data_IF_434143300028
#
_entry.id   IF_434143300028
#
_cell.length_a   1.000
_cell.length_b   1.000
_cell.length_c   1.000
_cell.angle_alpha   90.00
_cell.angle_beta   90.00
_cell.angle_gamma   90.00
#
_symmetry.space_group_name_H-M   'P 1'
#
loop_
_entity.id
_entity.type
_entity.pdbx_description
1 polymer ?
#
# COMPACT_ATOMS: atom_id res chain seq x y z
N UNK A 1 -32.08 6.94 23.88
CA UNK A 1 -31.59 5.85 24.79
C UNK A 1 -30.22 6.13 25.47
N UNK A 2 -30.42 5.72 26.85
CA UNK A 2 -29.63 6.79 27.83
C UNK A 2 -28.56 6.34 28.35
N UNK A 3 -27.11 7.27 28.91
CA UNK A 3 -26.31 7.27 29.31
C UNK A 3 -25.60 6.28 30.21
N UNK A 4 -26.38 5.28 30.63
CA UNK A 4 -26.23 4.36 31.18
C UNK A 4 -25.64 2.67 30.71
N UNK A 5 -25.77 3.23 29.41
CA UNK A 5 -25.18 2.00 28.66
C UNK A 5 -23.86 2.19 27.95
N UNK A 6 -23.02 3.33 28.15
CA UNK A 6 -21.87 3.95 27.79
C UNK A 6 -21.22 3.47 29.00
N UNK A 7 -21.51 3.48 30.21
CA UNK A 7 -20.60 2.85 31.39
C UNK A 7 -20.28 1.34 31.34
N UNK A 8 -21.17 0.79 31.14
CA UNK A 8 -20.97 -1.05 31.38
C UNK A 8 -20.02 -1.32 29.83
N UNK A 9 -20.00 -1.12 28.73
CA UNK A 9 -19.49 -0.89 27.73
C UNK A 9 -17.58 -0.79 27.90
N UNK A 10 -17.78 0.27 29.01
CA UNK A 10 -16.27 0.47 29.24
C UNK A 10 -15.60 -0.04 30.47
N UNK A 11 -16.58 -0.68 31.44
CA UNK A 11 -15.93 -1.54 32.51
C UNK A 11 -15.51 -3.41 32.05
N UNK A 12 -16.39 -3.78 30.97
CA UNK A 12 -16.01 -4.95 30.39
C UNK A 12 -14.79 -4.73 29.48
N UNK A 13 -14.23 -3.82 29.07
CA UNK A 13 -12.97 -3.30 27.94
C UNK A 13 -11.61 -3.62 28.90
N UNK A 14 -12.18 -3.21 30.20
CA UNK A 14 -10.86 -2.62 31.10
C UNK A 14 -10.25 -4.41 31.96
N UNK A 15 -11.38 -5.15 32.27
CA UNK A 15 -11.04 -6.67 32.59
C UNK A 15 -10.34 -7.59 31.87
N UNK A 16 -10.90 -7.36 30.52
CA UNK A 16 -9.92 -8.42 29.48
C UNK A 16 -8.48 -7.90 29.80
N UNK A 17 -8.14 -6.97 29.99
CA UNK A 17 -6.87 -6.31 29.70
C UNK A 17 -5.72 -6.59 31.23
N UNK A 18 -6.19 -6.54 32.03
CA UNK A 18 -5.57 -7.44 33.15
C UNK A 18 -5.55 -8.87 33.59
N UNK A 19 -6.13 -10.00 32.56
CA UNK A 19 -6.37 -11.17 32.91
C UNK A 19 -4.75 -11.84 31.82
N UNK A 20 -4.50 -11.05 30.88
CA UNK A 20 -3.54 -11.49 30.06
C UNK A 20 -1.61 -10.79 30.83
N UNK A 21 -2.11 -10.07 31.66
CA UNK A 21 -0.84 -9.58 32.41
C UNK A 21 -0.14 -10.36 33.90
N UNK A 22 -1.02 -12.29 34.19
CA UNK A 22 -0.27 -12.07 35.89
C UNK A 22 -0.23 -13.66 35.26
N UNK A 23 0.11 -14.10 34.29
CA UNK A 23 0.77 -15.24 33.96
C UNK A 23 2.03 -15.56 33.54
N UNK A 24 3.01 -14.91 34.02
CA UNK A 24 4.37 -15.88 34.10
C UNK A 24 5.71 -15.16 35.25
N UNK A 25 5.65 -15.36 36.17
CA UNK A 25 6.74 -15.55 37.41
C UNK A 25 6.50 -16.08 37.73
N UNK A 26 7.49 -17.06 38.27
CA UNK A 26 8.52 -17.48 39.16
C UNK A 26 8.87 -18.89 39.40
N UNK A 27 9.51 -19.14 40.44
CA UNK A 27 11.41 -18.94 40.09
C UNK A 27 12.05 -20.56 40.73
N UNK A 28 13.09 -20.19 40.92
CA UNK A 28 14.18 -20.37 41.33
C UNK A 28 15.14 -21.98 41.09
N UNK A 29 16.83 -22.01 41.54
CA UNK A 29 17.90 -21.69 42.00
C UNK A 29 18.98 -22.86 41.42
N UNK A 30 19.97 -22.61 41.17
CA UNK A 30 21.50 -23.27 41.63
C UNK A 30 22.78 -22.42 41.08
N UNK A 31 23.84 -22.73 42.07
CA UNK A 31 25.29 -21.93 42.10
C UNK A 31 25.68 -22.44 41.03
N UNK A 32 27.14 -21.69 40.83
CA UNK A 32 28.35 -22.05 41.32
C UNK A 32 29.34 -21.56 40.65
N UNK A 33 30.65 -20.59 40.76
CA UNK A 33 32.00 -20.71 40.68
C UNK A 33 32.31 -21.08 39.21
N UNK A 34 33.13 -20.42 38.40
CA UNK A 34 34.83 -20.63 38.28
C UNK A 34 35.10 -19.94 37.21
N UNK A 35 36.49 -19.56 37.26
CA UNK A 35 37.15 -18.63 36.95
C UNK A 35 37.98 -18.99 35.95
N UNK A 36 38.24 -18.28 34.51
CA UNK A 36 39.93 -18.23 34.24
C UNK A 36 39.68 -19.39 33.08
N UNK A 37 40.10 -19.10 31.56
CA UNK A 37 41.16 -19.08 31.16
C UNK A 37 41.44 -18.41 29.13
N UNK A 38 42.43 -17.43 29.27
CA UNK A 38 42.77 -17.27 27.81
C UNK A 38 43.76 -18.03 26.65
N UNK A 39 43.87 -18.00 25.71
CA UNK A 39 44.84 -18.50 24.90
C UNK A 39 44.57 -19.55 23.41
N UNK A 40 44.88 -19.14 22.40
CA UNK A 40 45.52 -20.17 21.61
C UNK A 40 44.72 -19.79 20.33
N UNK A 41 45.28 -18.74 19.00
CA UNK A 41 45.69 -18.52 17.54
C UNK A 41 46.17 -19.81 17.51
N UNK A 42 45.45 -20.50 15.96
CA UNK A 42 46.45 -20.43 15.01
C UNK A 42 46.01 -20.57 13.44
N UNK A 43 45.93 -20.05 12.31
CA UNK A 43 45.80 -19.99 11.26
C UNK A 43 46.11 -21.17 10.48
N UNK A 44 45.56 -21.83 8.78
CA UNK A 44 45.74 -22.20 8.27
C UNK A 44 45.49 -22.80 7.15
N UNK A 45 44.91 -22.02 5.71
CA UNK A 45 45.12 -22.49 4.59
C UNK A 45 45.71 -24.38 4.02
N UNK A 46 44.35 -24.76 3.12
CA UNK A 46 44.94 -25.15 2.22
C UNK A 46 43.54 -26.05 1.16
N UNK A 47 43.47 -25.85 -0.05
CA UNK A 47 42.84 -26.33 -1.25
C UNK A 47 43.81 -27.54 -1.50
N UNK A 48 43.36 -28.76 -2.29
CA UNK A 48 43.69 -29.18 -3.70
C UNK A 48 42.58 -29.66 -4.69
N UNK A 49 42.31 -28.91 -5.97
CA UNK A 49 42.58 -29.52 -7.35
C UNK A 49 41.89 -30.98 -7.59
N UNK A 50 41.70 -31.20 -9.01
CA UNK A 50 40.61 -32.04 -9.60
C UNK A 50 41.59 -32.66 -10.06
N UNK A 51 40.79 -34.25 -10.01
CA UNK A 51 40.69 -35.06 -11.75
C UNK A 51 39.79 -35.46 -12.14
N UNK A 52 39.57 -35.74 -13.19
CA UNK A 52 38.69 -36.52 -14.23
C UNK A 52 38.79 -38.31 -13.59
N UNK A 53 37.00 -38.36 -14.16
CA UNK A 53 37.36 -40.08 -14.60
C UNK A 53 35.58 -39.92 -15.08
N UNK A 54 35.49 -40.22 -16.10
CA UNK A 54 33.97 -40.23 -17.07
C UNK A 54 33.85 -41.88 -17.25
N UNK A 55 32.83 -42.19 -17.70
CA UNK A 55 31.33 -43.03 -17.02
C UNK A 55 31.21 -44.19 -17.32
N UNK A 56 30.03 -45.34 -16.65
CA UNK A 56 29.44 -46.09 -17.44
C UNK A 56 27.98 -46.05 -18.39
N UNK A 57 28.26 -46.79 -18.95
CA UNK A 57 26.78 -46.60 -19.99
C UNK A 57 25.45 -47.23 -19.46
N UNK A 58 24.08 -46.99 -19.91
CA UNK A 58 22.74 -47.34 -19.39
C UNK A 58 22.35 -48.28 -19.45
N UNK A 59 20.97 -48.39 -19.13
CA UNK A 59 19.98 -48.18 -20.05
C UNK A 59 18.82 -47.80 -19.94
N UNK A 60 17.97 -47.36 -21.00
CA UNK A 60 17.19 -46.51 -21.15
C UNK A 60 15.81 -47.23 -21.36
N UNK A 61 15.01 -47.18 -20.32
CA UNK A 61 13.40 -47.30 -20.81
C UNK A 61 12.85 -47.11 -19.31
N UNK A 62 12.23 -45.40 -19.35
CA UNK A 62 11.10 -45.08 -18.28
C UNK A 62 10.76 -43.49 -18.14
N UNK A 63 11.04 -42.87 -19.09
CA UNK A 63 10.88 -41.24 -19.71
C UNK A 63 10.07 -40.77 -20.41
N UNK A 64 9.74 -41.14 -21.46
CA UNK A 64 8.52 -41.36 -22.34
C UNK A 64 7.17 -41.49 -22.48
N UNK A 65 6.52 -42.43 -21.36
CA UNK A 65 5.11 -42.29 -20.55
C UNK A 65 4.70 -40.86 -20.14
N UNK A 66 5.48 -40.71 -19.32
CA UNK A 66 4.92 -39.54 -18.19
C UNK A 66 5.17 -38.48 -19.27
N UNK A 67 5.73 -38.25 -20.09
CA UNK A 67 5.74 -36.61 -21.11
C UNK A 67 4.65 -36.65 -21.73
N UNK A 68 3.68 -37.90 -22.57
CA UNK A 68 2.77 -37.77 -23.27
C UNK A 68 1.07 -37.99 -22.68
N UNK A 69 1.36 -37.92 -20.81
CA UNK A 69 -0.17 -37.93 -20.28
C UNK A 69 -0.05 -36.19 -19.97
N UNK A 70 0.73 -35.32 -19.84
CA UNK A 70 0.86 -34.24 -19.80
C UNK A 70 0.26 -33.10 -20.91
N UNK A 71 0.41 -33.73 -21.91
CA UNK A 71 -0.14 -33.27 -23.11
C UNK A 71 -1.61 -33.15 -23.83
N UNK A 72 -2.49 -34.44 -22.94
CA UNK A 72 -3.38 -34.47 -23.06
C UNK A 72 -4.72 -33.61 -22.30
N UNK A 73 -4.46 -33.18 -21.90
CA UNK A 73 -5.95 -31.98 -21.20
C UNK A 73 -5.82 -30.42 -21.55
N UNK A 74 -6.02 -30.44 -22.99
CA UNK A 74 -6.87 -29.65 -23.44
C UNK A 74 -8.22 -29.74 -22.97
N UNK A 75 -8.97 -28.53 -22.66
CA UNK A 75 -9.77 -27.27 -23.05
C UNK A 75 -10.03 -26.64 -22.15
N UNK A 76 -9.50 -25.66 -21.95
CA UNK A 76 -10.12 -24.44 -23.16
C UNK A 76 -8.71 -22.85 -22.83
N UNK A 77 -8.70 -23.08 -24.32
CA UNK A 77 -7.86 -21.39 -24.48
C UNK A 77 -8.31 -20.54 -23.81
N UNK A 78 -8.03 -19.92 -23.09
CA UNK A 78 -7.96 -18.70 -22.47
C UNK A 78 -7.08 -17.90 -23.29
N UNK A 79 -8.03 -17.58 -24.65
CA UNK A 79 -7.42 -16.56 -25.32
C UNK A 79 -6.27 -15.74 -24.90
N UNK A 80 -4.87 -15.84 -25.20
CA UNK A 80 -4.32 -14.92 -24.86
C UNK A 80 -4.09 -13.62 -25.25
N UNK A 81 -5.14 -12.97 -25.12
CA UNK A 81 -5.04 -11.44 -25.45
C UNK A 81 -4.81 -11.15 -24.09
N UNK A 82 -3.90 -10.82 -23.96
CA UNK A 82 -3.25 -9.73 -23.34
C UNK A 82 -4.06 -8.34 -23.83
N UNK A 83 -4.45 -7.97 -23.24
CA UNK A 83 -5.27 -6.25 -23.81
C UNK A 83 -4.20 -5.23 -24.67
N UNK A 84 -4.87 -5.39 -25.72
CA UNK A 84 -3.60 -4.21 -26.18
C UNK A 84 -3.09 -2.67 -25.60
N UNK A 85 -4.05 -2.49 -24.90
CA UNK A 85 -3.75 -1.01 -23.61
C UNK A 85 -3.57 -2.03 -22.13
N UNK A 86 -2.91 -2.66 -21.25
CA UNK A 86 -2.86 -2.38 -20.00
C UNK A 86 -3.14 -1.52 -19.47
N UNK A 87 -3.81 -1.62 -18.18
CA UNK A 87 -3.59 -0.29 -17.16
C UNK A 87 -2.55 -0.55 -15.87
N UNK A 88 -2.16 0.42 -15.81
CA UNK A 88 -1.39 0.60 -14.39
C UNK A 88 -1.73 1.69 -13.29
N UNK A 89 -2.53 0.98 -12.23
CA UNK A 89 -2.89 1.79 -11.52
C UNK A 89 -2.08 1.58 -10.07
N UNK A 90 -2.16 3.03 -10.00
CA UNK A 90 -0.87 3.85 -8.95
C UNK A 90 -2.17 4.41 -7.63
N UNK A 91 -2.14 3.84 -6.63
CA UNK A 91 -3.17 4.37 -5.55
C UNK A 91 -2.15 4.98 -4.53
N UNK A 92 -2.36 6.09 -4.45
CA UNK A 92 -1.95 7.16 -3.29
C UNK A 92 -2.71 7.19 -1.72
N UNK A 93 -2.26 7.53 -1.01
CA UNK A 93 -2.28 7.90 0.46
C UNK A 93 -1.49 9.31 1.14
N UNK A 94 -2.14 10.40 1.62
CA UNK A 94 -1.30 11.46 2.57
C UNK A 94 -1.47 11.32 3.50
N UNK A 95 -0.24 11.39 4.42
CA UNK A 95 -0.78 11.89 6.03
C UNK A 95 -0.09 13.26 6.08
N UNK A 96 -0.50 14.29 6.52
CA UNK A 96 -0.48 15.25 6.72
C UNK A 96 -0.19 16.15 7.81
N UNK A 97 0.17 17.42 8.38
CA UNK A 97 0.28 18.11 9.54
C UNK A 97 -1.04 18.49 10.28
N UNK A 98 -0.98 18.74 11.75
CA UNK A 98 -2.55 18.97 11.75
C UNK A 98 -2.51 20.57 12.28
N UNK A 99 -1.71 21.07 12.69
CA UNK A 99 -0.94 22.45 12.67
C UNK A 99 0.20 22.92 12.30
N UNK A 100 0.46 24.41 11.96
CA UNK A 100 1.04 24.91 11.61
C UNK A 100 2.70 24.38 12.57
N UNK A 101 3.55 24.34 11.35
CA UNK A 101 5.11 23.81 12.04
C UNK A 101 6.21 24.43 11.38
N UNK A 102 6.81 24.90 12.13
CA UNK A 102 8.41 24.88 12.07
C UNK A 102 9.05 24.15 12.55
N UNK A 103 9.98 24.28 10.61
CA UNK A 103 10.89 22.79 10.75
C UNK A 103 12.47 23.45 11.52
N UNK A 104 12.24 21.98 12.63
CA UNK A 104 14.15 23.04 13.32
C UNK A 104 15.38 22.74 12.38
N UNK A 105 14.86 22.18 11.44
CA UNK A 105 16.33 21.54 10.20
C UNK A 105 17.02 23.03 9.57
N UNK A 106 15.36 23.89 8.79
CA UNK A 106 15.35 24.68 7.69
C UNK A 106 15.00 26.14 8.50
N UNK A 107 14.61 26.19 9.48
CA UNK A 107 13.38 27.19 10.74
C UNK A 107 12.19 27.69 9.39
N UNK A 108 11.54 26.74 8.12
CA UNK A 108 10.72 27.44 7.54
C UNK A 108 9.20 26.60 8.36
N UNK A 109 8.68 27.23 8.11
CA UNK A 109 7.27 26.99 8.83
C UNK A 109 6.26 26.31 7.77
N UNK A 110 5.82 25.36 7.72
CA UNK A 110 4.96 24.83 7.12
C UNK A 110 3.47 24.90 7.99
N UNK A 111 2.60 25.64 7.26
CA UNK A 111 1.04 25.40 7.19
C UNK A 111 0.45 24.50 7.55
N UNK A 112 -1.00 24.25 8.55
CA UNK A 112 -1.67 23.24 8.28
C UNK A 112 -2.34 22.78 7.17
N UNK A 113 -2.12 20.86 7.23
CA UNK A 113 -2.24 20.38 6.11
C UNK A 113 -0.96 19.83 4.98
N UNK A 114 0.12 20.62 4.77
CA UNK A 114 1.44 20.00 4.40
C UNK A 114 1.72 18.83 4.83
N UNK A 115 1.54 18.16 3.81
CA UNK A 115 2.10 16.16 3.23
C UNK A 115 3.13 15.89 4.78
N UNK A 116 3.12 15.13 4.97
CA UNK A 116 4.19 14.80 6.16
C UNK A 116 4.81 13.52 5.46
N UNK A 117 4.11 12.37 4.60
CA UNK A 117 4.24 11.03 4.23
C UNK A 117 3.16 11.29 3.21
N UNK A 118 3.74 10.10 2.04
CA UNK A 118 3.48 9.91 0.75
C UNK A 118 2.73 8.71 0.60
N UNK A 119 2.06 7.49 0.50
CA UNK A 119 2.22 6.32 0.43
C UNK A 119 1.46 6.03 -1.31
N UNK A 120 2.55 5.29 -2.00
CA UNK A 120 2.20 4.92 -3.24
C UNK A 120 2.14 3.65 -3.46
N UNK A 121 1.06 2.63 -4.31
CA UNK A 121 1.00 1.62 -4.66
C UNK A 121 0.58 1.46 -6.11
N UNK A 122 1.44 0.42 -6.59
CA UNK A 122 1.26 0.14 -7.74
C UNK A 122 0.60 -1.31 -8.01
N UNK A 123 -0.60 -1.39 -9.16
CA UNK A 123 -0.55 -2.72 -9.70
C UNK A 123 -0.83 -2.48 -11.03
N UNK A 124 0.45 -3.26 -11.75
CA UNK A 124 0.14 -3.41 -13.21
C UNK A 124 -1.08 -4.34 -13.36
N UNK A 125 -1.81 -3.95 -14.40
CA UNK A 125 -2.65 -4.99 -14.12
C UNK A 125 -2.72 -5.42 -15.59
N UNK A 126 -1.92 -6.99 -16.04
CA UNK A 126 -2.02 -7.21 -16.77
C UNK A 126 -1.77 -8.34 -16.66
N UNK A 127 -2.07 -9.23 -17.77
CA UNK A 127 -2.54 -10.87 -17.85
C UNK A 127 -3.39 -11.05 -16.31
N UNK A 128 -3.29 -12.16 -15.60
CA UNK A 128 -3.89 -12.55 -14.81
C UNK A 128 -3.04 -11.68 -12.67
N UNK A 129 -2.62 -10.26 -13.15
CA UNK A 129 -2.31 -9.86 -12.11
C UNK A 129 -3.13 -9.47 -10.92
N UNK A 130 -4.36 -8.86 -12.05
CA UNK A 130 -5.19 -7.55 -11.00
C UNK A 130 -6.27 -8.96 -10.12
N UNK A 131 -6.51 -10.18 -11.05
CA UNK A 131 -7.05 -11.07 -10.95
C UNK A 131 -6.76 -12.02 -9.53
N UNK A 132 -5.38 -12.10 -9.47
CA UNK A 132 -4.48 -12.78 -8.58
C UNK A 132 -4.31 -11.66 -6.93
N UNK A 133 -3.95 -10.65 -7.11
CA UNK A 133 -3.94 -9.09 -6.11
C UNK A 133 -5.22 -8.84 -5.69
N UNK A 134 -6.60 -9.17 -6.62
CA UNK A 134 -7.71 -8.87 -5.98
C UNK A 134 -8.21 -10.13 -4.75
N UNK A 135 -7.51 -11.60 -5.16
CA UNK A 135 -8.09 -12.66 -4.30
C UNK A 135 -7.35 -12.92 -3.48
N UNK A 136 -5.64 -12.02 -3.27
CA UNK A 136 -4.97 -11.93 -2.30
C UNK A 136 -4.17 -10.48 -2.42
N UNK A 137 -4.70 -10.06 -0.36
CA UNK A 137 -4.02 -8.88 -0.91
C UNK A 137 -2.11 -8.81 -0.85
N UNK A 138 -1.86 -10.02 0.11
CA UNK A 138 -0.38 -10.20 0.14
C UNK A 138 0.22 -10.35 -1.11
N UNK A 139 0.27 -11.06 -2.00
CA UNK A 139 0.14 -11.68 -3.74
C UNK A 139 0.71 -10.23 -4.33
N UNK A 140 2.21 -10.78 -4.80
CA UNK A 140 3.29 -9.75 -5.10
C UNK A 140 3.13 -9.92 -6.90
N UNK A 141 2.15 -10.37 -7.17
CA UNK A 141 1.81 -10.52 -8.43
C UNK A 141 1.35 -8.74 -9.32
N UNK A 142 2.58 -8.13 -9.99
CA UNK A 142 2.47 -6.98 -10.69
C UNK A 142 2.64 -6.14 -10.13
N UNK A 143 2.74 -6.17 -8.40
CA UNK A 143 2.97 -4.93 -7.16
C UNK A 143 3.77 -4.44 -7.13
N UNK A 144 4.20 -2.77 -6.65
CA UNK A 144 4.82 -2.73 -6.15
C UNK A 144 4.66 -1.68 -4.72
N UNK A 145 5.36 -1.15 -3.87
CA UNK A 145 4.67 -0.43 -2.55
C UNK A 145 5.89 0.26 -2.82
N UNK A 146 5.49 1.91 -2.32
CA UNK A 146 6.95 2.65 -1.73
C UNK A 146 5.78 3.42 -0.48
N UNK A 147 6.89 4.27 0.40
CA UNK A 147 6.40 4.87 2.02
C UNK A 147 7.39 6.04 1.62
N UNK A 148 6.81 6.88 1.53
CA UNK A 148 7.91 8.64 1.44
C UNK A 148 7.55 9.04 2.95
N UNK A 149 8.17 9.53 3.52
CA UNK A 149 8.18 10.14 4.75
C UNK A 149 9.39 11.53 4.52
N UNK A 150 9.27 13.00 4.75
CA UNK A 150 9.41 14.44 4.62
C UNK A 150 10.35 14.11 5.40
N UNK A 151 11.46 14.10 5.20
CA UNK A 151 12.84 14.34 6.32
C UNK A 151 12.54 15.89 7.15
N UNK A 152 11.66 16.95 6.93
CA UNK A 152 11.38 18.55 7.44
C UNK A 152 10.20 18.03 8.53
N UNK A 153 9.95 16.98 8.45
CA UNK A 153 8.91 16.62 9.35
C UNK A 153 9.37 15.07 10.41
N UNK A 154 10.40 14.98 10.39
CA UNK A 154 11.24 13.53 10.98
C UNK A 154 10.73 14.28 12.89
N UNK A 155 11.08 15.04 13.11
CA UNK A 155 10.55 15.90 14.51
C UNK A 155 9.31 16.45 15.08
N UNK A 156 8.48 16.61 13.60
CA UNK A 156 6.90 16.89 14.03
C UNK A 156 6.23 15.40 14.87
N UNK A 157 5.37 16.12 15.46
CA UNK A 157 4.39 15.44 16.42
C UNK A 157 3.25 15.84 16.45
N UNK A 158 1.80 15.14 15.63
CA UNK A 158 0.69 15.34 15.98
C UNK A 158 0.02 15.48 16.96
N UNK A 159 -0.71 16.42 17.58
CA UNK A 159 -1.60 16.52 19.11
C UNK A 159 -2.72 16.01 18.75
N UNK A 160 -3.46 15.29 17.64
CA UNK A 160 -4.51 14.37 17.79
C UNK A 160 -4.17 13.19 17.90
N UNK A 161 -5.01 12.76 19.15
CA UNK A 161 -4.86 11.74 19.81
C UNK A 161 -5.04 10.37 18.81
N UNK A 162 -6.01 10.26 18.04
CA UNK A 162 -6.31 9.04 17.27
C UNK A 162 -5.12 9.04 16.12
N UNK A 163 -3.93 10.07 15.38
CA UNK A 163 -3.20 10.05 14.73
C UNK A 163 -1.69 9.85 15.39
N UNK A 164 -1.70 9.81 16.58
CA UNK A 164 -0.64 9.74 17.40
C UNK A 164 0.24 7.90 17.39
N UNK A 165 -1.10 7.14 17.13
CA UNK A 165 -0.77 5.62 17.44
C UNK A 165 0.09 5.82 15.97
N UNK A 166 -0.53 6.11 14.68
CA UNK A 166 -0.26 6.28 13.17
C UNK A 166 1.15 6.25 13.16
N UNK A 167 1.52 7.29 13.82
CA UNK A 167 3.22 7.95 14.26
C UNK A 167 4.17 6.56 14.27
N UNK A 168 3.60 5.48 14.65
CA UNK A 168 4.32 4.03 15.19
C UNK A 168 4.33 2.94 14.38
N UNK A 169 3.01 3.31 13.49
CA UNK A 169 3.18 2.25 12.25
C UNK A 169 3.89 1.72 11.53
N UNK A 170 4.36 0.83 11.36
CA UNK A 170 5.74 0.43 10.62
C UNK A 170 4.91 0.34 9.17
N UNK A 171 5.68 0.57 8.15
CA UNK A 171 5.48 0.40 6.56
C UNK A 171 5.48 -1.70 6.62
N UNK A 172 4.40 -2.01 6.10
CA UNK A 172 4.06 -3.40 5.96
C UNK A 172 5.15 -4.17 4.36
N UNK A 173 4.83 -3.14 3.56
CA UNK A 173 5.54 -3.54 2.23
C UNK A 173 7.22 -3.22 1.98
N UNK A 174 7.93 -2.55 3.15
CA UNK A 174 8.77 -2.53 2.53
C UNK A 174 9.61 -1.43 3.62
N UNK A 175 10.71 -0.57 3.66
CA UNK A 175 11.57 -0.10 4.24
C UNK A 175 10.90 1.76 3.56
N UNK A 176 10.64 2.39 4.64
CA UNK A 176 10.00 3.80 4.88
C UNK A 176 11.30 4.57 4.04
N UNK A 177 11.47 5.36 2.98
CA UNK A 177 11.96 6.20 1.92
C UNK A 177 11.80 7.84 2.85
N UNK A 178 12.81 8.13 3.41
CA UNK A 178 13.14 9.21 4.23
C UNK A 178 13.97 10.66 3.23
N UNK A 179 12.88 11.64 2.58
CA UNK A 179 13.59 11.77 1.36
C UNK A 179 12.93 13.66 1.47
N UNK A 180 13.73 14.52 1.15
CA UNK A 180 13.36 15.97 1.33
C UNK A 180 12.02 16.48 0.45
N UNK A 181 11.11 16.95 1.00
CA UNK A 181 9.56 17.41 0.38
C UNK A 181 10.10 17.64 -1.34
N UNK A 182 11.18 19.10 -1.23
CA UNK A 182 11.89 19.37 -2.87
C UNK A 182 11.70 18.62 -3.71
N UNK A 183 12.22 17.16 -3.23
CA UNK A 183 12.55 15.99 -4.15
C UNK A 183 11.05 15.23 -4.75
N UNK A 184 10.31 15.45 -3.82
CA UNK A 184 8.60 14.78 -4.27
C UNK A 184 8.31 14.92 -5.75
N UNK A 185 8.38 16.08 -6.19
CA UNK A 185 8.04 16.20 -7.48
C UNK A 185 8.54 15.34 -8.68
N UNK A 186 9.95 15.39 -8.60
CA UNK A 186 10.73 14.94 -9.67
C UNK A 186 10.67 13.16 -8.94
N UNK A 187 10.70 13.07 -7.81
CA UNK A 187 10.36 11.15 -7.43
C UNK A 187 9.49 10.80 -7.57
N UNK A 188 8.09 11.34 -8.13
CA UNK A 188 6.91 11.35 -8.57
C UNK A 188 6.37 10.89 -10.20
N UNK A 189 7.21 11.88 -10.48
CA UNK A 189 7.11 12.64 -12.09
C UNK A 189 8.09 11.14 -12.58
N UNK A 190 8.85 10.63 -12.29
CA UNK A 190 10.02 9.93 -13.42
C UNK A 190 8.89 8.29 -12.59
N UNK A 191 8.78 8.48 -11.20
CA UNK A 191 8.23 6.71 -11.42
C UNK A 191 6.79 7.13 -12.33
N UNK A 192 5.91 7.89 -11.92
CA UNK A 192 5.13 7.49 -13.23
C UNK A 192 5.23 7.68 -14.73
N UNK A 193 6.56 8.40 -15.49
CA UNK A 193 6.97 7.58 -16.37
C UNK A 193 7.69 6.76 -16.74
N UNK A 194 8.18 6.03 -15.95
CA UNK A 194 8.39 4.53 -15.99
C UNK A 194 7.33 3.91 -15.71
N UNK A 195 6.20 4.29 -14.87
CA UNK A 195 5.13 2.78 -15.36
C UNK A 195 4.56 3.14 -16.47
N UNK A 196 4.39 4.76 -17.28
CA UNK A 196 3.80 4.71 -18.48
C UNK A 196 4.32 3.38 -19.52
N UNK A 197 5.43 3.04 -19.21
CA UNK A 197 5.67 2.19 -20.26
C UNK A 197 5.34 1.15 -20.12
N UNK A 198 4.08 0.55 -18.98
CA UNK A 198 3.64 -0.63 -18.90
C UNK A 198 2.51 -0.65 -19.08
N UNK A 199 1.85 0.85 -19.58
CA UNK A 199 0.16 0.66 -19.76
C UNK A 199 -0.60 2.34 -19.43
N UNK A 200 -1.76 2.40 -19.45
CA UNK A 200 -2.43 3.12 -19.14
C UNK A 200 -1.97 3.90 -17.43
N UNK A 201 -1.56 5.14 -17.25
CA UNK A 201 -1.92 5.47 -15.55
C UNK A 201 -2.80 5.79 -14.84
N UNK A 202 -3.74 5.04 -14.46
CA UNK A 202 -4.85 5.38 -13.70
C UNK A 202 -4.39 5.70 -11.87
N UNK A 203 -4.95 7.00 -11.54
CA UNK A 203 -4.71 7.69 -10.24
C UNK A 203 -5.53 6.55 -9.33
N UNK A 204 -5.55 6.46 -8.20
CA UNK A 204 -6.58 5.76 -7.23
C UNK A 204 -6.14 6.38 -6.09
N UNK A 205 -7.67 7.12 -5.27
CA UNK A 205 -7.03 6.89 -3.85
C UNK A 205 -8.35 6.81 -2.73
N UNK A 206 -8.60 7.12 -1.83
CA UNK A 206 -9.76 6.81 -1.01
C UNK A 206 -10.54 8.46 -0.42
N UNK A 207 -11.23 8.94 -1.10
CA UNK A 207 -12.08 10.12 -0.47
C UNK A 207 -10.68 11.16 -1.41
N UNK A 208 -9.73 11.02 -2.48
CA UNK A 208 -8.72 11.54 -3.12
C UNK A 208 -8.81 12.71 -3.27
N UNK A 209 -9.88 13.86 -3.53
CA UNK A 209 -9.88 15.27 -3.48
C UNK A 209 -9.72 15.46 -1.84
N UNK A 210 -9.34 15.06 -0.52
CA UNK A 210 -8.38 15.34 0.24
C UNK A 210 -7.22 15.18 -0.22
N UNK A 211 -6.77 14.38 -0.45
CA UNK A 211 -5.30 14.08 -1.31
C UNK A 211 -4.58 15.47 -2.40
N UNK A 212 -5.68 15.22 -3.42
CA UNK A 212 -5.11 16.42 -4.42
C UNK A 212 -5.07 17.73 -3.13
N UNK A 213 -5.76 18.46 -2.12
CA UNK A 213 -6.00 19.60 -1.20
C UNK A 213 -4.27 19.25 -0.85
N UNK A 214 -4.10 18.46 0.21
CA UNK A 214 -2.90 18.04 0.76
C UNK A 214 -1.63 18.10 -0.37
N UNK A 215 -1.41 17.65 -1.46
CA UNK A 215 -0.50 17.87 -2.16
C UNK A 215 -0.17 19.06 -2.83
N UNK A 216 -1.29 19.71 -2.33
CA UNK A 216 -1.50 21.33 -3.13
C UNK A 216 -0.86 22.32 -2.15
N UNK A 217 -0.83 21.82 -0.63
CA UNK A 217 -0.11 22.71 0.61
C UNK A 217 1.40 22.16 0.82
N UNK A 218 1.58 21.46 0.06
CA UNK A 218 3.21 20.80 -0.07
C UNK A 218 3.95 21.38 -1.50
N UNK A 219 3.15 22.25 -2.26
CA UNK A 219 3.42 22.20 -3.97
C UNK A 219 4.23 20.66 -4.60
N UNK A 220 3.16 19.61 -4.04
CA UNK A 220 3.69 18.89 -5.35
C UNK A 220 2.01 18.40 -6.61
N UNK A 221 3.16 18.77 -7.78
CA UNK A 221 2.03 19.07 -8.79
C UNK A 221 1.84 17.87 -9.84
N UNK A 222 3.04 16.78 -9.60
CA UNK A 222 3.50 15.85 -10.49
C UNK A 222 2.24 14.39 -10.47
N UNK A 223 1.16 14.31 -9.95
CA UNK A 223 -0.40 13.71 -9.84
C UNK A 223 -0.95 14.59 -10.60
N UNK A 224 -1.08 15.97 -10.98
CA UNK A 224 -2.48 17.04 -11.42
C UNK A 224 -3.12 16.62 -12.60
N UNK A 225 -1.88 15.96 -13.51
CA UNK A 225 -2.44 15.61 -14.84
C UNK A 225 -3.32 14.06 -14.77
N UNK A 226 -3.48 13.58 -13.41
CA UNK A 226 -4.23 12.12 -13.58
C UNK A 226 -5.11 12.63 -12.83
N UNK A 227 -5.59 13.20 -12.07
CA UNK A 227 -6.91 13.31 -11.24
C UNK A 227 -8.46 13.79 -11.79
N UNK A 228 -8.11 14.14 -13.18
CA UNK A 228 -9.62 14.02 -13.82
C UNK A 228 -9.67 13.29 -14.01
N UNK A 229 -9.42 12.46 -14.50
CA UNK A 229 -9.82 10.56 -14.68
C UNK A 229 -9.48 9.84 -13.11
N UNK A 230 -9.11 10.60 -12.19
CA UNK A 230 -8.70 8.97 -10.91
C UNK A 230 -9.87 8.30 -10.37
N UNK A 231 -9.56 7.68 -9.91
CA UNK A 231 -10.63 6.53 -9.06
C UNK A 231 -10.26 7.10 -7.75
N UNK A 232 -11.87 7.27 -7.70
CA UNK A 232 -11.92 7.18 -6.34
C UNK A 232 -12.12 5.93 -5.43
N UNK A 233 -12.06 5.38 -4.30
CA UNK A 233 -12.53 4.04 -4.06
C UNK A 233 -13.35 4.19 -2.78
N UNK A 234 -13.69 5.50 -2.45
CA UNK A 234 -14.84 5.95 -0.68
C UNK A 234 -16.01 6.06 -2.49
N UNK A 235 -15.82 6.94 -3.75
CA UNK A 235 -17.18 6.96 -4.37
C UNK A 235 -17.46 5.64 -4.97
N UNK A 236 -16.66 4.71 -5.31
CA UNK A 236 -17.22 3.35 -6.17
C UNK A 236 -17.96 2.34 -5.25
N UNK A 237 -17.68 2.83 -4.37
CA UNK A 237 -18.06 1.75 -3.11
C UNK A 237 -19.58 2.45 -2.16
N UNK A 238 -19.81 3.74 -2.96
CA UNK A 238 -21.35 4.28 -2.27
C UNK A 238 -22.48 3.35 -2.56
N UNK A 239 -23.36 3.37 -1.39
CA UNK A 239 -24.90 2.16 -2.23
C UNK A 239 -25.39 3.21 -2.90
N UNK A 240 -26.49 2.94 -4.08
CA UNK A 240 -27.49 3.67 -4.27
C UNK A 240 -28.23 4.48 -3.37
N UNK A 241 -27.78 5.95 -3.59
CA UNK A 241 -28.70 6.87 -2.63
C UNK A 241 -28.10 7.48 -1.68
N UNK A 242 -27.16 6.45 -1.38
CA UNK A 242 -26.34 7.00 0.08
C UNK A 242 -25.41 8.19 -0.26
N UNK A 243 -25.57 9.29 0.47
CA UNK A 243 -24.28 10.16 0.41
C UNK A 243 -22.62 9.61 1.40
N UNK A 244 -23.18 8.80 2.14
CA UNK A 244 -22.14 8.54 3.18
C UNK A 244 -21.36 7.42 3.03
N UNK A 245 -20.29 7.95 2.68
CA UNK A 245 -18.89 7.03 1.95
C UNK A 245 -18.37 6.34 3.31
N UNK A 246 -18.26 5.31 2.96
CA UNK A 246 -17.25 4.06 4.23
C UNK A 246 -15.94 4.78 4.34
N UNK A 247 -15.14 4.61 5.32
CA UNK A 247 -13.63 4.52 5.80
C UNK A 247 -13.29 3.84 5.09
N UNK A 248 -11.57 4.06 4.71
CA UNK A 248 -11.13 2.49 3.91
C UNK A 248 -10.68 1.35 5.01
N UNK A 249 -11.12 1.89 6.71
CA UNK A 249 -10.81 0.05 7.24
C UNK A 249 -12.58 -0.71 6.99
N UNK A 250 -13.10 0.40 7.26
CA UNK A 250 -14.61 -0.92 6.94
C UNK A 250 -14.65 -1.18 5.63
N UNK A 251 -14.17 -0.68 4.20
CA UNK A 251 -14.40 -1.41 3.29
C UNK A 251 -13.50 -2.49 3.23
N UNK A 252 -12.15 -2.53 3.74
CA UNK A 252 -11.44 -3.73 4.31
C UNK A 252 -12.09 -5.05 4.93
N UNK A 253 -12.52 -4.13 6.24
CA UNK A 253 -13.07 -5.50 6.69
C UNK A 253 -14.53 -5.25 6.56
N UNK A 254 -15.33 -5.18 5.37
CA UNK A 254 -16.38 -5.35 4.44
C UNK A 254 -15.73 -6.57 3.96
N UNK A 255 -14.38 -6.37 2.76
CA UNK A 255 -14.04 -7.41 2.19
C UNK A 255 -13.42 -8.37 2.69
N UNK A 256 -12.96 -8.39 4.19
CA UNK A 256 -12.54 -9.57 4.82
C UNK A 256 -12.50 -9.04 5.96
N UNK A 257 -13.31 -10.01 7.24
CA UNK A 257 -13.45 -9.54 8.29
C UNK A 257 -12.16 -9.79 9.36
N UNK A 258 -11.26 -10.82 8.71
CA UNK A 258 -10.42 -11.76 9.08
C UNK A 258 -8.94 -10.51 9.40
N UNK A 259 -9.20 -9.62 8.67
CA UNK A 259 -7.89 -8.88 8.65
C UNK A 259 -7.55 -8.35 9.97
N UNK A 260 -6.15 -7.99 10.45
CA UNK A 260 -5.89 -7.41 11.41
C UNK A 260 -5.95 -6.19 11.53
N UNK A 261 -6.05 -5.18 12.52
CA UNK A 261 -6.62 -3.57 12.48
C UNK A 261 -4.70 -3.44 12.83
N UNK A 262 -4.52 -2.07 13.29
CA UNK A 262 -3.65 -0.96 13.26
C UNK A 262 -1.90 -0.74 12.32
N UNK A 263 -3.06 -1.18 11.00
CA UNK A 263 -2.33 -0.87 10.36
C UNK A 263 -2.23 0.63 9.43
N UNK A 264 -3.59 1.12 9.87
CA UNK A 264 -3.93 2.68 9.52
C UNK A 264 -2.84 3.89 9.69
N UNK A 265 -3.13 5.13 9.41
CA UNK A 265 -1.89 6.05 9.78
C UNK A 265 -0.81 5.90 9.08
N UNK A 266 -0.18 5.02 8.53
CA UNK A 266 0.52 4.54 7.46
C UNK A 266 0.30 4.91 6.32
N UNK A 267 0.90 6.08 5.45
CA UNK A 267 -0.05 6.11 4.25
C UNK A 267 0.56 4.95 3.49
N UNK A 268 1.65 4.59 3.67
CA UNK A 268 1.91 3.60 2.41
C UNK A 268 1.41 2.51 2.92
N UNK A 269 1.08 1.82 3.66
CA UNK A 269 0.08 0.78 4.04
C UNK A 269 -1.47 1.33 3.90
N UNK A 270 -2.03 2.44 3.98
CA UNK A 270 -3.12 2.64 3.24
C UNK A 270 -3.30 2.97 2.19
N UNK A 271 -2.16 3.33 1.45
CA UNK A 271 -2.05 3.34 -0.11
C UNK A 271 -2.59 1.94 0.21
N UNK A 272 -1.55 0.80 -0.08
CA UNK A 272 -1.62 -0.42 -0.41
C UNK A 272 -3.29 -0.97 -0.23
N UNK A 273 -3.79 -0.85 0.93
CA UNK A 273 -5.18 -1.20 1.05
C UNK A 273 -6.41 -0.43 0.34
N UNK A 274 -6.01 0.57 -0.11
CA UNK A 274 -6.86 1.58 -1.35
C UNK A 274 -7.09 0.71 -2.91
N UNK A 275 -5.66 0.58 -2.44
CA UNK A 275 -4.96 -0.39 -3.87
C UNK A 275 -6.17 -1.94 -4.23
N UNK A 276 -5.97 -2.64 -2.96
CA UNK A 276 -6.82 -3.80 -3.11
C UNK A 276 -7.89 -3.55 -3.03
N UNK A 277 -8.41 -2.69 -2.36
CA UNK A 277 -9.90 -2.25 -2.04
C UNK A 277 -10.60 -1.58 -3.76
N UNK A 278 -9.79 -1.56 -4.30
CA UNK A 278 -10.06 -0.92 -6.08
C UNK A 278 -10.01 -2.18 -6.58
N UNK A 279 -8.70 -3.03 -6.78
CA UNK A 279 -9.09 -4.30 -7.08
C UNK A 279 -10.21 -5.35 -7.63
N UNK A 280 -10.78 -5.44 -5.92
CA UNK A 280 -11.70 -5.90 -5.68
C UNK A 280 -13.36 -5.20 -6.79
N UNK A 281 -13.18 -4.50 -7.33
CA UNK A 281 -13.82 -3.46 -7.81
C UNK A 281 -13.42 -3.51 -9.42
N UNK A 282 -12.22 -4.02 -9.78
CA UNK A 282 -12.11 -3.93 -11.32
C UNK A 282 -13.10 -4.71 -12.08
N UNK A 283 -13.71 -6.03 -11.58
CA UNK A 283 -14.60 -6.75 -12.08
C UNK A 283 -16.42 -5.95 -12.61
N UNK A 284 -16.10 -4.76 -11.73
CA UNK A 284 -17.20 -3.75 -12.09
C UNK A 284 -17.11 -2.56 -12.90
N UNK A 285 -15.80 -2.07 -13.59
CA UNK A 285 -15.38 -0.84 -13.16
C UNK A 285 -14.25 -1.16 -14.66
N UNK A 286 -14.49 -2.15 -15.00
CA UNK A 286 -12.99 -3.09 -16.41
C UNK A 286 -13.93 -3.64 -17.26
N UNK A 287 -14.41 -3.34 -18.71
CA UNK A 287 -15.05 -3.90 -19.80
C UNK A 287 -14.39 -4.45 -20.58
N UNK A 288 -14.33 -5.41 -21.45
CA UNK A 288 -13.67 -5.36 -22.61
C UNK A 288 -14.60 -4.61 -23.99
N UNK A 289 -14.17 -3.91 -24.24
CA UNK A 289 -14.40 -3.28 -25.19
C UNK A 289 -15.11 -3.97 -26.25
N UNK A 290 -16.14 -3.18 -27.75
CA UNK A 290 -17.06 -4.12 -28.41
C UNK A 290 -16.09 -4.90 -29.10
N UNK A 291 -14.31 -4.42 -29.95
CA UNK A 291 -13.78 -4.88 -30.40
C UNK A 291 -12.98 -6.54 -29.97
N UNK A 292 -13.12 -6.54 -28.70
CA UNK A 292 -12.63 -7.31 -28.12
C UNK A 292 -11.11 -7.48 -27.93
N UNK A 293 -10.61 -6.44 -28.25
CA UNK A 293 -8.74 -6.05 -28.20
C UNK A 293 -8.23 -5.63 -27.00
N UNK A 294 -9.34 -4.53 -26.21
CA UNK A 294 -9.04 -3.31 -25.18
C UNK A 294 -9.72 -3.85 -23.76
N UNK A 295 -9.00 -3.40 -22.51
CA UNK A 295 -10.25 -3.07 -21.73
C UNK A 295 -10.05 -1.42 -21.34
N UNK A 296 -11.58 -1.41 -21.41
CA UNK A 296 -12.09 -0.39 -20.90
C UNK A 296 -12.35 -0.01 -19.61
N UNK A 297 -11.55 1.07 -19.08
CA UNK A 297 -12.36 1.54 -18.01
C UNK A 297 -13.96 2.45 -17.85
N UNK A 298 -14.69 2.10 -17.30
CA UNK A 298 -15.82 2.42 -17.37
C UNK A 298 -16.24 4.35 -16.46
N UNK A 299 -16.05 4.82 -16.61
CA UNK A 299 -15.66 6.37 -16.44
C UNK A 299 -17.33 6.66 -15.89
N UNK A 300 -18.28 5.92 -16.32
CA UNK A 300 -19.70 6.78 -15.73
C UNK A 300 -19.59 6.56 -14.43
N UNK A 301 -19.17 5.52 -13.75
CA UNK A 301 -18.81 5.28 -12.24
C UNK A 301 -17.91 6.05 -11.40
N UNK A 302 -16.97 6.67 -12.02
CA UNK A 302 -15.95 7.39 -11.60
C UNK A 302 -16.13 8.42 -11.38
N UNK A 303 -15.89 8.75 -10.06
CA UNK A 303 -15.84 10.58 -9.89
C UNK A 303 -15.34 11.52 -10.82
N UNK A 304 -15.58 12.36 -11.84
CA UNK A 304 -14.75 13.35 -12.34
C UNK A 304 -14.43 14.44 -11.17
N UNK A 305 -13.01 14.71 -11.48
CA UNK A 305 -12.41 15.99 -10.07
C UNK A 305 -12.04 17.03 -11.38
N UNK A 306 -12.34 18.04 -11.08
CA UNK A 306 -12.25 19.72 -11.34
C UNK A 306 -10.51 19.49 -11.62
N UNK A 307 -9.84 19.86 -12.46
CA UNK A 307 -8.23 20.12 -12.32
C UNK A 307 -7.75 21.21 -11.36
N UNK A 308 -6.74 21.18 -10.40
CA UNK A 308 -6.31 21.42 -9.50
C UNK A 308 -6.53 23.37 -9.60
N UNK A 309 -5.91 23.78 -10.77
CA UNK A 309 -5.71 25.51 -11.57
C UNK A 309 -7.56 25.56 -11.27
N UNK A 310 -8.88 24.75 -11.30
CA UNK A 310 -9.37 25.81 -11.42
C UNK A 310 -10.42 25.74 -9.79
N UNK A 311 -9.72 25.24 -8.70
CA UNK A 311 -10.14 25.08 -7.29
C UNK A 311 -9.79 26.56 -7.01
N UNK A 312 -8.55 27.08 -7.31
CA UNK A 312 -7.88 27.65 -6.38
C UNK A 312 -9.00 29.88 -6.88
N UNK A 313 -9.87 29.37 -7.66
CA UNK A 313 -10.71 30.31 -7.95
C UNK A 313 -12.35 30.36 -7.40
N UNK A 314 -12.39 28.81 -7.00
CA UNK A 314 -13.80 28.58 -6.07
C UNK A 314 -13.53 29.23 -5.03
N UNK A 315 -12.83 29.31 -4.19
CA UNK A 315 -12.29 29.37 -2.77
C UNK A 315 -12.19 30.64 -2.30
N UNK A 316 -11.92 31.85 -3.40
CA UNK A 316 -11.87 33.57 -2.63
C UNK A 316 -13.27 33.80 -2.11
N UNK A 317 -14.08 33.11 -2.72
CA UNK A 317 -15.35 33.61 -2.66
C UNK A 317 -16.60 32.92 -1.65
N UNK A 318 -15.67 32.32 -0.77
CA UNK A 318 -16.55 31.70 0.25
C UNK A 318 -15.95 32.04 1.95
N UNK A 319 -15.22 32.78 1.85
CA UNK A 319 -14.73 33.87 3.19
C UNK A 319 -15.46 34.78 3.31
N UNK A 320 -16.86 35.43 2.62
CA UNK A 320 -17.56 36.69 2.95
C UNK A 320 -19.04 36.04 3.30
N UNK A 321 -19.52 34.90 3.73
CA UNK A 321 -20.58 34.51 4.05
C UNK A 321 -20.71 33.63 5.89
#
# INVERSE_FOLDING_TARGET
>A
MGAGQRRRRAAEAATAALVSASALSSPSPAESMFDSSNTGSTSATSSPDMTLLSPPETPSVLVDELSKNLESTSINEVNDMVPAKPYVFIAIDLEANTHDYTCFANNKTYTRGTPTQIGISILRANGNNAALFASDPNSPAGTTYRHLKFKEFAKYRTRIGKLKGGEKVEFLYGNTEVVPLARANTLITKLIEDERRHGEVVLVGHAIQNDLKILGMGGITAFDALFPEAVDTQAIHLSPGSKQGRSLINLVLGYDSAIETGWQHNAGNDAAWTLWVMAKKLPDILTVSESGKEMVLDNSKTLRFAPRALLDDYYYDMDDL
#
